data_IF_804509475246
#
_entry.id   IF_804509475246
#
_cell.length_a   1.000
_cell.length_b   1.000
_cell.length_c   1.000
_cell.angle_alpha   90.00
_cell.angle_beta   90.00
_cell.angle_gamma   90.00
#
_symmetry.space_group_name_H-M   'P 1'
#
loop_
_entity.id
_entity.type
_entity.pdbx_description
1 polymer ?
#
# COMPACT_ATOMS: atom_id res chain seq x y z
N UNK A 1 -23.01 23.24 2.53
CA UNK A 1 -22.37 22.81 1.52
C UNK A 1 -20.77 23.38 2.20
N UNK A 2 -20.58 24.75 2.51
CA UNK A 2 -19.23 25.09 3.26
C UNK A 2 -18.14 24.11 3.38
N UNK A 3 -18.83 23.07 4.47
CA UNK A 3 -18.26 22.39 5.35
C UNK A 3 -17.37 21.10 4.64
N UNK A 4 -18.43 20.83 2.71
CA UNK A 4 -18.38 20.17 1.90
C UNK A 4 -16.76 20.76 1.13
N UNK A 5 -17.00 21.77 1.36
CA UNK A 5 -16.02 22.13 0.08
C UNK A 5 -14.90 22.23 0.81
N UNK A 6 -14.58 22.82 1.71
CA UNK A 6 -13.30 22.97 3.16
C UNK A 6 -12.74 21.11 3.20
N UNK A 7 -13.38 20.29 3.21
CA UNK A 7 -13.24 19.28 3.20
C UNK A 7 -12.45 18.34 1.95
N UNK A 8 -13.30 18.87 1.14
CA UNK A 8 -13.12 18.50 -0.97
C UNK A 8 -11.65 19.06 -1.18
N UNK A 9 -11.31 20.22 -0.50
CA UNK A 9 -10.04 21.18 -0.91
C UNK A 9 -9.37 20.34 -0.19
N UNK A 10 -9.36 20.07 1.37
CA UNK A 10 -8.47 18.90 1.76
C UNK A 10 -8.27 17.94 0.92
N UNK A 11 -8.94 17.21 0.41
CA UNK A 11 -9.17 16.28 -0.37
C UNK A 11 -8.28 16.02 -1.16
N UNK A 12 -8.07 17.12 -2.05
CA UNK A 12 -7.41 17.14 -3.44
C UNK A 12 -8.22 16.95 -4.79
N UNK A 13 -7.38 15.55 -5.21
CA UNK A 13 -8.14 14.70 -6.31
C UNK A 13 -8.33 13.35 -5.81
N UNK A 14 -8.56 13.56 -4.72
CA UNK A 14 -8.76 12.12 -3.86
C UNK A 14 -10.30 12.30 -4.40
N UNK A 15 -11.30 11.55 -4.50
CA UNK A 15 -12.97 11.14 -4.52
C UNK A 15 -12.75 11.74 -2.54
N UNK A 16 -14.14 12.26 -2.31
CA UNK A 16 -14.52 12.10 -0.99
C UNK A 16 -16.11 11.39 -0.56
N UNK A 17 -15.46 10.37 0.10
CA UNK A 17 -16.36 10.02 0.93
C UNK A 17 -16.63 10.69 2.17
N UNK A 18 -18.30 11.59 2.16
CA UNK A 18 -18.53 12.27 3.25
C UNK A 18 -19.52 12.02 3.86
N UNK A 19 -19.27 11.58 5.03
CA UNK A 19 -20.56 10.61 5.88
C UNK A 19 -22.11 11.55 6.10
N UNK A 20 -23.03 11.01 5.62
CA UNK A 20 -24.41 11.43 5.65
C UNK A 20 -25.49 10.49 6.33
N UNK A 21 -25.59 10.14 7.67
CA UNK A 21 -26.28 9.22 8.24
C UNK A 21 -25.60 7.68 8.21
N UNK A 22 -26.33 6.68 7.44
CA UNK A 22 -26.02 5.45 7.43
C UNK A 22 -25.38 5.27 5.80
N UNK A 23 -24.87 6.36 5.18
CA UNK A 23 -24.08 6.64 3.99
C UNK A 23 -23.19 7.08 3.85
N UNK A 24 -21.79 6.77 3.16
CA UNK A 24 -20.88 7.87 2.08
C UNK A 24 -21.75 8.27 1.28
N UNK A 25 -21.79 9.43 1.23
CA UNK A 25 -22.76 10.41 0.31
C UNK A 25 -21.22 11.07 -0.87
N UNK A 26 -21.40 11.00 -2.06
CA UNK A 26 -20.47 11.92 -2.85
C UNK A 26 -20.84 12.88 -3.70
N UNK A 27 -20.61 14.10 -4.15
CA UNK A 27 -20.99 15.32 -4.74
C UNK A 27 -20.51 15.85 -6.07
N UNK A 28 -21.15 16.04 -6.82
CA UNK A 28 -20.23 17.17 -8.36
C UNK A 28 -19.84 15.74 -9.03
N UNK A 29 -18.66 16.09 -9.23
CA UNK A 29 -17.95 15.42 -10.23
C UNK A 29 -17.16 13.72 -10.02
N UNK A 30 -17.02 14.06 -8.39
CA UNK A 30 -16.95 12.87 -7.35
C UNK A 30 -18.20 11.84 -7.58
N UNK A 31 -19.42 12.04 -7.54
CA UNK A 31 -20.57 11.79 -7.72
C UNK A 31 -20.66 11.27 -9.09
N UNK A 32 -20.46 12.01 -9.74
CA UNK A 32 -20.25 11.25 -11.83
C UNK A 32 -19.18 10.05 -11.66
N UNK A 33 -18.39 10.49 -11.28
CA UNK A 33 -16.89 9.51 -11.66
C UNK A 33 -17.36 8.59 -10.68
N UNK A 34 -17.73 8.24 -9.23
CA UNK A 34 -17.97 7.33 -8.86
C UNK A 34 -19.30 6.39 -9.08
N UNK A 35 -20.15 6.85 -9.45
CA UNK A 35 -21.14 6.16 -10.19
C UNK A 35 -21.08 5.59 -11.62
N UNK A 36 -20.43 5.89 -12.25
CA UNK A 36 -19.99 5.57 -13.21
C UNK A 36 -18.80 4.33 -13.12
N UNK A 37 -18.17 4.31 -12.09
CA UNK A 37 -17.04 3.34 -11.81
C UNK A 37 -17.53 1.70 -11.00
N UNK A 38 -18.95 2.63 -10.41
CA UNK A 38 -19.21 1.87 -9.22
C UNK A 38 -20.64 1.31 -9.61
N UNK A 39 -20.96 1.32 -10.96
CA UNK A 39 -22.36 1.48 -12.18
C UNK A 39 -23.55 1.36 -10.77
N UNK A 40 -23.47 2.76 -9.92
CA UNK A 40 -24.72 2.60 -9.01
C UNK A 40 -25.31 3.86 -9.44
N UNK A 41 -26.37 4.34 -9.09
CA UNK A 41 -27.80 5.49 -9.60
C UNK A 41 -26.68 6.90 -9.24
N UNK A 42 -26.91 7.61 -10.05
CA UNK A 42 -26.61 9.03 -10.26
C UNK A 42 -27.67 9.56 -9.98
N UNK A 43 -27.84 10.46 -9.02
CA UNK A 43 -29.29 11.17 -8.61
C UNK A 43 -28.76 12.43 -7.96
N UNK A 44 -29.60 13.38 -7.62
CA UNK A 44 -29.74 14.82 -7.50
C UNK A 44 -29.86 15.11 -5.94
N UNK A 45 -29.41 16.02 -5.31
CA UNK A 45 -29.76 16.66 -3.61
C UNK A 45 -29.47 18.14 -3.67
N UNK A 46 -30.69 18.69 -4.10
CA UNK A 46 -30.79 20.05 -3.26
C UNK A 46 -30.16 20.53 -4.64
N UNK A 47 -29.91 22.03 -4.47
CA UNK A 47 -29.27 22.71 -5.53
C UNK A 47 -28.23 24.13 -5.22
N UNK A 48 -27.11 24.17 -5.86
CA UNK A 48 -25.85 24.82 -5.80
C UNK A 48 -25.97 26.09 -7.12
N UNK A 49 -25.95 26.92 -7.19
CA UNK A 49 -25.83 28.29 -7.34
C UNK A 49 -27.10 28.13 -9.35
N UNK A 50 -28.32 27.41 -8.12
CA UNK A 50 -29.77 27.12 -9.45
C UNK A 50 -29.65 26.00 -9.92
N UNK A 51 -28.72 25.04 -9.83
CA UNK A 51 -28.18 23.75 -10.63
C UNK A 51 -28.37 22.31 -9.44
N UNK A 52 -29.02 21.37 -10.06
CA UNK A 52 -29.27 20.50 -9.09
C UNK A 52 -27.65 19.66 -8.81
N UNK A 53 -27.62 19.30 -7.51
CA UNK A 53 -26.36 19.18 -7.41
C UNK A 53 -26.28 17.36 -7.56
N UNK A 54 -25.18 17.07 -9.04
CA UNK A 54 -25.51 15.50 -8.60
C UNK A 54 -24.52 15.13 -6.96
N UNK A 55 -25.24 13.40 -6.85
CA UNK A 55 -25.39 12.95 -5.96
C UNK A 55 -25.24 11.61 -5.99
N UNK A 56 -24.55 10.69 -5.75
CA UNK A 56 -24.41 9.34 -5.70
C UNK A 56 -23.89 8.79 -4.08
N UNK A 57 -24.42 7.64 -3.75
CA UNK A 57 -23.53 7.04 -2.30
C UNK A 57 -23.71 5.43 -2.50
N UNK A 58 -23.16 4.78 -0.85
CA UNK A 58 -22.88 4.19 -0.57
C UNK A 58 -23.29 3.84 0.87
N UNK A 59 -23.72 2.66 1.51
CA UNK A 59 -23.93 2.04 2.44
C UNK A 59 -22.89 1.65 3.70
N UNK A 60 -22.57 2.64 4.67
CA UNK A 60 -21.34 2.64 5.35
C UNK A 60 -20.57 0.96 5.42
N UNK A 61 -22.01 0.03 6.13
CA UNK A 61 -21.77 -1.59 6.43
C UNK A 61 -21.07 -1.99 5.43
N UNK A 62 -21.40 -1.10 4.06
CA UNK A 62 -20.67 -1.97 2.85
C UNK A 62 -19.54 -1.47 1.93
N UNK A 63 -19.18 -0.52 2.86
CA UNK A 63 -18.27 0.91 1.99
C UNK A 63 -16.93 0.14 1.76
N UNK A 64 -16.85 -0.74 2.06
CA UNK A 64 -15.86 -1.57 1.96
C UNK A 64 -15.18 -2.04 0.65
N UNK A 65 -16.08 -3.20 0.18
CA UNK A 65 -16.36 -3.33 -1.23
C UNK A 65 -16.52 -2.83 -2.55
N UNK A 66 -16.92 -1.60 -1.98
CA UNK A 66 -17.39 -0.21 -2.81
C UNK A 66 -15.57 0.75 -3.24
N UNK A 67 -15.06 0.97 -1.53
CA UNK A 67 -13.65 0.96 -1.68
C UNK A 67 -13.04 0.39 -2.55
N UNK A 68 -12.66 -1.41 -2.54
CA UNK A 68 -12.22 -1.86 -2.86
C UNK A 68 -12.21 -1.78 -4.60
N UNK A 69 -13.76 -1.84 -5.21
CA UNK A 69 -13.35 -1.20 -6.75
C UNK A 69 -13.17 -0.13 -7.32
N UNK A 70 -13.49 1.00 -6.65
CA UNK A 70 -13.02 2.30 -6.37
C UNK A 70 -11.45 2.57 -6.52
N UNK A 71 -10.41 1.77 -5.54
CA UNK A 71 -8.99 1.93 -5.62
C UNK A 71 -8.15 1.14 -7.07
N UNK A 72 -9.16 -0.70 -7.28
CA UNK A 72 -9.11 -1.04 -8.29
C UNK A 72 -9.03 -0.34 -9.65
N UNK A 73 -10.02 0.54 -10.07
CA UNK A 73 -10.51 1.52 -10.97
C UNK A 73 -9.49 2.84 -11.36
N UNK A 74 -8.11 2.64 -9.90
CA UNK A 74 -7.44 3.98 -10.29
C UNK A 74 -7.58 4.99 -9.29
N UNK A 75 -9.01 5.20 -8.82
CA UNK A 75 -9.50 6.29 -7.57
C UNK A 75 -8.69 5.86 -6.67
N UNK A 76 -8.57 7.79 -5.83
CA UNK A 76 -8.14 7.60 -4.35
C UNK A 76 -9.03 8.21 -3.45
N UNK A 77 -8.94 7.80 -2.19
CA UNK A 77 -10.34 8.01 -1.67
C UNK A 77 -10.46 8.58 -0.60
N UNK A 78 -10.73 9.71 0.24
CA UNK A 78 -10.59 10.58 1.60
C UNK A 78 -12.27 10.03 2.24
N UNK A 79 -12.01 9.81 3.09
CA UNK A 79 -12.89 9.35 4.12
C UNK A 79 -13.17 10.78 4.86
N UNK A 80 -14.03 11.00 5.45
CA UNK A 80 -14.57 12.07 5.89
C UNK A 80 -16.10 11.08 6.89
N UNK A 81 -15.61 11.18 8.09
CA UNK A 81 -16.46 11.07 9.22
C UNK A 81 -16.90 12.27 10.23
N UNK A 82 -18.05 12.04 11.06
CA UNK A 82 -18.32 12.78 11.70
C UNK A 82 -16.97 12.80 13.15
N UNK A 83 -16.61 13.76 13.29
CA UNK A 83 -15.86 14.08 15.06
C UNK A 83 -16.71 14.17 16.17
N UNK A 84 -17.81 14.71 15.71
CA UNK A 84 -18.50 14.63 16.96
C UNK A 84 -20.38 14.07 17.18
N UNK A 85 -20.93 13.33 17.93
CA UNK A 85 -22.23 13.42 18.08
C UNK A 85 -23.02 14.15 17.51
N UNK A 86 -24.58 14.23 17.16
CA UNK A 86 -25.39 14.84 17.14
C UNK A 86 -25.87 15.67 18.15
N UNK A 87 -25.70 15.24 19.42
CA UNK A 87 -25.94 15.67 20.58
C UNK A 87 -25.05 16.63 21.63
N UNK A 88 -23.53 16.77 20.74
CA UNK A 88 -22.57 17.51 21.10
C UNK A 88 -22.61 18.31 20.15
N UNK A 89 -23.01 18.44 18.83
CA UNK A 89 -22.96 19.43 18.11
C UNK A 89 -23.80 20.69 18.50
N UNK A 90 -25.26 19.88 18.78
CA UNK A 90 -26.31 20.57 19.42
C UNK A 90 -26.13 21.69 20.68
N UNK A 91 -25.58 20.59 21.51
CA UNK A 91 -24.60 21.20 22.41
C UNK A 91 -24.03 22.30 22.42
N UNK A 92 -23.18 22.77 21.44
CA UNK A 92 -22.25 23.78 20.35
C UNK A 92 -22.72 24.54 19.83
N UNK A 93 -23.61 24.45 19.22
CA UNK A 93 -24.83 25.57 18.37
C UNK A 93 -26.09 25.70 18.06
N UNK A 94 -26.40 25.17 19.27
CA UNK A 94 -28.15 24.64 19.49
C UNK A 94 -28.53 24.05 18.21
N UNK A 95 -30.25 23.80 17.99
CA UNK A 95 -30.64 22.85 17.13
C UNK A 95 -29.76 23.01 15.63
N UNK A 96 -29.20 24.01 15.24
CA UNK A 96 -28.89 24.18 13.86
C UNK A 96 -27.80 23.73 13.56
N UNK A 97 -26.38 23.60 14.85
CA UNK A 97 -25.45 22.99 14.55
C UNK A 97 -25.19 22.18 13.89
N UNK A 98 -23.98 22.51 12.65
CA UNK A 98 -23.96 21.39 11.66
C UNK A 98 -22.99 20.57 12.79
N UNK A 99 -22.78 19.29 12.51
CA UNK A 99 -22.29 18.21 13.39
C UNK A 99 -20.84 18.23 12.48
N UNK A 100 -19.51 18.35 12.98
CA UNK A 100 -18.68 18.65 12.56
C UNK A 100 -18.08 16.83 11.94
N UNK A 101 -17.23 17.38 10.78
CA UNK A 101 -16.58 16.61 10.30
C UNK A 101 -14.91 16.59 9.96
N UNK A 102 -14.28 15.60 10.01
CA UNK A 102 -12.76 15.71 9.09
C UNK A 102 -12.55 14.66 8.80
N UNK A 103 -11.82 14.54 7.76
CA UNK A 103 -11.02 13.73 6.86
C UNK A 103 -10.52 12.68 7.76
N UNK A 104 -10.64 11.67 8.25
CA UNK A 104 -9.95 10.41 9.25
C UNK A 104 -8.66 9.58 8.32
N UNK A 105 -8.79 9.69 6.89
CA UNK A 105 -8.25 9.03 6.45
C UNK A 105 -7.80 8.68 5.02
N UNK A 106 -6.94 9.05 4.04
CA UNK A 106 -7.05 8.28 3.00
C UNK A 106 -6.84 7.28 2.61
N UNK A 107 -7.48 6.51 1.59
CA UNK A 107 -6.96 5.42 0.72
C UNK A 107 -7.15 5.13 -0.16
N UNK A 108 -5.24 4.86 -0.66
CA UNK A 108 -4.75 4.65 -1.80
C UNK A 108 -4.42 3.17 -2.23
N UNK A 109 -3.65 2.68 -3.30
CA UNK A 109 -3.05 1.40 -3.76
C UNK A 109 -2.36 0.95 -3.16
N UNK A 110 -1.50 1.58 -2.53
CA UNK A 110 -0.27 1.61 -1.46
C UNK A 110 -0.36 1.18 -0.11
N UNK A 111 -1.33 1.93 0.28
CA UNK A 111 -1.46 1.50 1.36
C UNK A 111 -2.61 1.21 2.51
N UNK A 112 -3.33 0.28 1.58
CA UNK A 112 -4.37 -0.77 2.17
C UNK A 112 -3.99 -1.80 3.27
N UNK A 113 -4.72 -1.83 4.40
CA UNK A 113 -4.50 -2.74 5.68
C UNK A 113 -5.88 -3.77 5.70
N UNK A 114 -6.91 -3.37 5.24
CA UNK A 114 -8.27 -4.22 5.45
C UNK A 114 -7.68 -5.37 4.20
N UNK A 115 -8.52 -7.01 5.00
CA UNK A 115 -8.31 -8.16 4.11
C UNK A 115 -8.90 -7.59 3.05
N UNK A 116 -10.21 -7.17 2.97
CA UNK A 116 -11.24 -7.25 2.10
C UNK A 116 -10.86 -6.13 0.88
N UNK A 117 -10.05 -5.61 1.21
CA UNK A 117 -9.13 -4.42 0.11
C UNK A 117 -7.32 -5.29 -0.52
N UNK A 118 -7.24 -6.55 -0.16
CA UNK A 118 -5.86 -7.15 -0.24
C UNK A 118 -5.92 -8.36 -1.15
N UNK A 119 -5.48 -8.34 -1.82
CA UNK A 119 -5.23 -9.76 -2.64
C UNK A 119 -4.27 -10.64 -1.04
N UNK A 120 -4.63 -11.89 -1.27
CA UNK A 120 -4.20 -12.74 0.70
C UNK A 120 -3.01 -12.74 0.03
N UNK A 121 -2.48 -13.16 -1.01
CA UNK A 121 -1.25 -14.04 -1.47
C UNK A 121 -0.44 -13.02 -2.86
N UNK A 122 -0.92 -11.74 -2.29
CA UNK A 122 -0.04 -10.80 -3.15
C UNK A 122 0.51 -9.74 -1.95
N UNK A 123 1.95 -9.21 -2.55
CA UNK A 123 2.39 -8.08 -1.56
C UNK A 123 1.90 -7.04 -1.94
N UNK A 124 1.21 -5.84 -1.53
CA UNK A 124 0.51 -4.50 -2.02
C UNK A 124 1.64 -3.40 -1.31
N UNK A 125 2.30 -3.06 -2.27
CA UNK A 125 3.71 -2.39 -2.00
C UNK A 125 3.52 -0.55 -2.78
N UNK A 126 3.51 0.17 -1.32
CA UNK A 126 4.02 1.58 -1.66
C UNK A 126 5.75 1.99 -2.12
N UNK A 127 6.06 1.91 -3.11
CA UNK A 127 7.66 2.60 -3.63
C UNK A 127 7.66 4.20 -3.83
N UNK A 128 8.66 4.37 -3.32
CA UNK A 128 9.41 5.96 -3.80
C UNK A 128 10.23 6.08 -4.60
N UNK A 129 10.83 7.05 -5.46
CA UNK A 129 11.49 7.51 -6.16
C UNK A 129 12.52 8.33 -5.82
N UNK A 130 13.41 8.58 -5.32
CA UNK A 130 14.36 9.66 -5.19
C UNK A 130 15.65 10.20 -5.90
N UNK A 131 15.96 11.10 -6.46
CA UNK A 131 17.36 10.71 -7.20
C UNK A 131 17.83 12.02 -6.08
N UNK A 132 19.08 12.54 -5.79
CA UNK A 132 19.72 13.61 -5.60
C UNK A 132 20.84 13.98 -6.24
N UNK A 133 21.02 14.93 -6.39
CA UNK A 133 21.95 16.01 -7.40
C UNK A 133 23.37 15.38 -6.84
N UNK A 134 24.22 14.95 -7.41
CA UNK A 134 25.29 14.54 -7.39
C UNK A 134 26.02 13.15 -6.95
N UNK A 135 24.82 12.38 -6.61
CA UNK A 135 25.18 10.70 -6.59
C UNK A 135 25.17 10.25 -7.25
N UNK A 136 24.77 10.39 -8.68
CA UNK A 136 24.45 9.49 -10.08
C UNK A 136 24.06 8.42 -10.14
N UNK A 137 23.53 7.63 -8.68
CA UNK A 137 22.17 6.78 -8.63
C UNK A 137 20.61 7.24 -8.33
N UNK A 138 20.03 6.34 -8.58
CA UNK A 138 18.47 6.64 -8.15
C UNK A 138 18.43 5.82 -7.32
N UNK A 139 18.09 6.10 -5.62
CA UNK A 139 17.22 5.36 -4.88
C UNK A 139 15.66 4.90 -4.71
N UNK A 140 15.48 3.54 -4.56
CA UNK A 140 14.16 3.43 -4.66
C UNK A 140 14.12 2.58 -3.30
N UNK A 141 13.13 3.32 -2.55
CA UNK A 141 12.17 2.57 -1.19
C UNK A 141 10.65 1.95 -1.63
N UNK A 142 11.00 0.88 -0.91
CA UNK A 142 9.35 0.29 -0.76
C UNK A 142 8.98 -0.03 0.29
N UNK A 143 7.61 -0.25 0.69
CA UNK A 143 7.06 -0.48 1.88
C UNK A 143 6.00 -1.43 1.93
N UNK A 144 5.60 -2.73 2.32
CA UNK A 144 4.27 -3.06 2.29
C UNK A 144 3.28 -2.75 3.69
N UNK A 145 2.54 -1.75 3.78
CA UNK A 145 2.25 -1.36 4.85
C UNK A 145 1.09 -2.26 5.49
N UNK A 146 0.60 -3.71 4.80
CA UNK A 146 0.01 -4.47 5.71
C UNK A 146 0.82 -5.66 6.08
N UNK A 147 2.50 -5.56 6.35
CA UNK A 147 3.08 -6.34 6.70
C UNK A 147 4.47 -5.88 7.42
N UNK A 148 4.66 -4.64 7.39
CA UNK A 148 5.43 -3.62 7.76
C UNK A 148 6.72 -3.81 7.27
N UNK A 149 6.81 -4.52 6.07
CA UNK A 149 7.90 -5.01 5.54
C UNK A 149 8.74 -3.90 4.42
N UNK A 150 9.52 -3.04 5.01
CA UNK A 150 10.25 -2.00 4.25
C UNK A 150 11.99 -2.18 3.60
N UNK A 151 11.93 -1.77 2.75
CA UNK A 151 13.60 -2.12 1.65
C UNK A 151 13.63 -1.07 1.03
N UNK A 152 15.20 -0.42 0.88
CA UNK A 152 15.64 0.30 -0.02
C UNK A 152 16.99 -0.02 -0.95
N UNK A 153 17.47 0.25 -2.10
CA UNK A 153 17.74 0.11 -2.84
C UNK A 153 18.17 1.22 -3.59
N UNK A 154 19.43 1.38 -3.82
CA UNK A 154 20.39 2.27 -4.92
C UNK A 154 20.78 1.47 -5.68
N UNK A 155 20.15 1.88 -7.29
CA UNK A 155 20.49 1.61 -8.50
C UNK A 155 20.93 2.71 -9.56
N UNK A 156 21.47 2.26 -10.90
CA UNK A 156 22.00 3.30 -11.83
C UNK A 156 21.09 3.71 -12.67
N UNK A 157 20.80 4.62 -12.77
CA UNK A 157 19.65 5.18 -13.83
C UNK A 157 18.70 4.30 -14.61
N UNK A 158 19.81 3.53 -15.82
CA UNK A 158 19.04 2.56 -16.33
C UNK A 158 18.80 1.20 -15.82
N UNK A 159 18.92 1.03 -14.74
CA UNK A 159 18.38 0.08 -13.60
C UNK A 159 17.06 0.14 -13.14
N UNK A 160 16.61 1.65 -13.36
CA UNK A 160 15.13 2.17 -12.66
C UNK A 160 13.98 1.02 -12.88
N UNK A 161 13.62 0.71 -14.61
CA UNK A 161 12.28 0.18 -14.71
C UNK A 161 12.55 -1.28 -14.36
N UNK A 162 14.34 -2.38 -14.30
CA UNK A 162 13.94 -3.47 -14.34
C UNK A 162 13.90 -3.73 -12.46
N UNK A 163 14.21 -2.78 -11.76
CA UNK A 163 13.96 -2.13 -10.07
C UNK A 163 12.64 -2.07 -9.67
N UNK A 164 11.49 -1.31 -10.37
CA UNK A 164 10.27 -0.90 -10.68
C UNK A 164 9.31 -2.03 -10.97
N UNK A 165 9.68 -3.14 -11.98
CA UNK A 165 9.46 -4.39 -12.53
C UNK A 165 9.45 -5.31 -11.41
N UNK A 166 10.39 -5.43 -10.98
CA UNK A 166 10.75 -6.31 -9.58
C UNK A 166 9.95 -6.25 -8.69
N UNK A 167 10.29 -4.79 -8.35
CA UNK A 167 9.01 -4.79 -7.00
C UNK A 167 7.56 -4.53 -7.09
N UNK A 168 7.08 -4.27 -8.85
CA UNK A 168 5.63 -4.19 -9.08
C UNK A 168 4.85 -3.19 -7.80
N UNK A 169 5.04 -1.80 -7.96
CA UNK A 169 4.62 -1.25 -6.80
C UNK A 169 3.10 -1.06 -7.20
N UNK A 170 1.62 -1.26 -5.92
CA UNK A 170 0.98 -0.64 -6.00
C UNK A 170 0.43 0.81 -6.44
N UNK A 171 1.47 1.77 -5.66
CA UNK A 171 1.34 2.93 -6.27
C UNK A 171 2.69 3.36 -6.10
N UNK A 172 3.13 4.44 -6.93
CA UNK A 172 4.59 4.69 -6.98
C UNK A 172 4.44 6.21 -6.75
N UNK A 173 5.34 7.27 -5.80
CA UNK A 173 5.70 8.20 -5.30
C UNK A 173 6.67 8.62 -5.88
N UNK A 174 6.64 9.89 -6.78
CA UNK A 174 7.20 10.46 -7.58
C UNK A 174 7.90 12.47 -7.15
N UNK A 175 8.61 12.40 -7.00
CA UNK A 175 8.50 14.45 -7.14
C UNK A 175 7.98 15.07 -7.88
N UNK A 176 7.28 16.08 -7.34
CA UNK A 176 7.04 17.43 -8.51
C UNK A 176 8.13 17.75 -9.56
N UNK A 177 9.52 18.16 -8.88
CA UNK A 177 10.59 18.23 -9.28
C UNK A 177 10.61 17.50 -10.43
N UNK A 178 10.49 16.17 -10.75
CA UNK A 178 11.02 15.65 -11.30
C UNK A 178 10.56 15.77 -12.59
N UNK A 179 11.81 15.76 -13.60
CA UNK A 179 10.98 15.98 -14.92
C UNK A 179 10.36 15.11 -16.05
N UNK A 180 11.24 13.67 -15.64
CA UNK A 180 10.28 12.61 -16.30
C UNK A 180 9.76 11.57 -15.40
N UNK A 181 8.44 11.14 -15.88
CA UNK A 181 8.37 10.08 -14.84
C UNK A 181 9.21 8.68 -15.41
N UNK A 182 9.45 7.86 -14.62
CA UNK A 182 9.92 6.33 -14.81
C UNK A 182 8.76 5.72 -15.92
N UNK A 183 9.44 5.17 -16.85
CA UNK A 183 8.62 4.12 -17.26
C UNK A 183 7.76 3.07 -16.30
N UNK A 184 6.92 3.13 -15.46
CA UNK A 184 7.18 2.66 -14.24
C UNK A 184 6.05 1.35 -14.77
N UNK A 185 6.23 0.26 -14.24
CA UNK A 185 5.12 -0.91 -13.87
C UNK A 185 4.25 -0.68 -12.98
N UNK A 186 4.16 0.67 -12.06
CA UNK A 186 3.46 1.17 -11.11
C UNK A 186 1.65 1.04 -11.40
N UNK A 187 1.42 0.46 -10.75
CA UNK A 187 -0.01 0.77 -11.26
C UNK A 187 -0.93 1.65 -10.83
N UNK A 188 -0.43 2.91 -10.32
CA UNK A 188 -0.70 4.84 -9.91
C UNK A 188 0.70 5.15 -9.97
N UNK A 189 0.60 6.32 -10.45
CA UNK A 189 1.86 7.04 -10.37
C UNK A 189 1.33 9.04 -9.33
N UNK A 190 2.05 9.18 -7.92
CA UNK A 190 1.59 10.01 -7.18
C UNK A 190 3.05 11.26 -7.51
N UNK A 191 2.20 12.29 -7.73
CA UNK A 191 3.23 13.01 -7.46
C UNK A 191 3.52 14.00 -6.41
N UNK A 192 4.57 14.08 -5.71
CA UNK A 192 4.69 14.69 -4.43
C UNK A 192 5.23 15.85 -3.90
N UNK A 193 5.33 16.84 -3.12
CA UNK A 193 5.85 18.12 -3.10
C UNK A 193 7.73 18.12 -3.60
N UNK A 194 8.20 18.39 -3.41
CA UNK A 194 9.82 18.44 -3.80
C UNK A 194 10.12 18.53 -2.11
N UNK A 195 9.59 18.78 -1.27
CA UNK A 195 10.21 18.64 0.17
C UNK A 195 9.65 17.30 1.41
N UNK A 196 8.43 16.65 0.64
CA UNK A 196 9.10 15.60 1.22
C UNK A 196 9.77 14.50 1.04
N UNK A 197 10.62 14.71 -0.57
CA UNK A 197 11.64 14.13 -0.84
C UNK A 197 13.16 14.84 -0.63
N UNK A 198 12.95 15.56 1.02
CA UNK A 198 14.45 16.38 1.38
C UNK A 198 14.71 15.04 2.35
N UNK A 199 16.20 15.02 1.60
CA UNK A 199 16.94 14.03 2.80
C UNK A 199 17.27 13.77 4.15
N UNK A 200 17.41 15.65 4.32
CA UNK A 200 17.25 15.67 6.00
C UNK A 200 16.25 15.90 6.33
N UNK A 201 15.06 16.17 6.08
CA UNK A 201 13.82 16.05 6.48
C UNK A 201 13.42 14.54 6.89
N UNK A 202 13.78 14.12 5.65
CA UNK A 202 13.51 12.38 6.08
C UNK A 202 14.11 11.63 6.87
N UNK A 203 15.45 12.01 6.82
CA UNK A 203 16.30 11.35 8.26
C UNK A 203 15.71 11.39 9.66
N UNK A 204 15.04 12.66 9.75
CA UNK A 204 14.23 13.21 10.99
C UNK A 204 13.46 12.78 11.26
N UNK A 205 12.41 12.04 10.17
CA UNK A 205 10.82 11.39 9.81
C UNK A 205 11.53 10.27 10.46
N UNK A 206 12.29 9.56 9.92
CA UNK A 206 12.46 8.26 10.03
C UNK A 206 12.95 7.50 11.39
N UNK A 207 13.63 8.75 12.02
CA UNK A 207 14.35 8.67 13.48
C UNK A 207 13.00 8.87 14.32
N UNK A 208 12.35 9.32 14.04
CA UNK A 208 10.91 10.09 14.99
C UNK A 208 10.09 8.60 14.88
N UNK A 209 9.94 8.14 13.57
CA UNK A 209 9.00 6.99 13.07
C UNK A 209 9.82 5.71 14.04
N UNK A 210 10.60 5.50 14.04
CA UNK A 210 11.66 4.14 14.78
C UNK A 210 11.66 4.55 16.42
N UNK A 211 11.33 5.26 16.90
CA UNK A 211 11.92 6.00 17.87
C UNK A 211 13.29 5.65 18.19
N UNK A 212 13.85 6.14 17.49
CA UNK A 212 15.79 6.36 17.89
C UNK A 212 16.43 7.72 17.37
N UNK A 213 17.39 7.89 17.96
CA UNK A 213 18.22 9.20 17.47
C UNK A 213 18.72 9.48 16.44
N UNK A 214 19.47 7.93 15.80
CA UNK A 214 20.22 7.89 14.92
C UNK A 214 19.83 6.93 13.89
N UNK A 215 20.08 6.36 12.74
CA UNK A 215 19.37 5.89 12.35
C UNK A 215 21.01 4.48 11.92
N UNK A 216 22.02 4.76 12.24
CA UNK A 216 23.49 4.16 12.05
C UNK A 216 23.24 2.63 12.71
N UNK A 217 22.35 2.62 13.72
CA UNK A 217 22.20 1.03 13.97
C UNK A 217 20.96 0.06 13.07
N UNK A 218 20.37 0.81 11.93
CA UNK A 218 19.62 0.01 10.70
C UNK A 218 20.74 0.03 9.52
N UNK A 219 21.86 1.01 9.55
CA UNK A 219 22.45 1.18 8.19
C UNK A 219 22.81 2.24 7.97
N UNK A 220 24.10 2.11 6.80
CA UNK A 220 24.80 3.22 6.49
C UNK A 220 23.96 3.42 5.22
N UNK A 221 22.87 4.79 5.15
CA UNK A 221 22.13 4.94 3.92
C UNK A 221 22.63 6.22 3.37
N UNK A 222 22.82 6.62 1.85
CA UNK A 222 23.11 7.94 0.94
C UNK A 222 21.73 8.58 1.26
N UNK A 223 21.81 9.73 0.99
CA UNK A 223 21.13 10.88 0.35
C UNK A 223 19.85 10.44 -0.35
N UNK A 224 20.05 9.79 -1.25
CA UNK A 224 18.85 9.50 -1.78
C UNK A 224 18.25 8.36 -1.31
N UNK A 225 18.49 7.56 -0.61
CA UNK A 225 17.75 6.40 -0.17
C UNK A 225 16.88 7.26 1.01
N UNK A 226 17.47 7.98 1.87
CA UNK A 226 17.03 8.72 2.81
C UNK A 226 15.65 9.85 2.08
N UNK A 227 16.02 10.13 1.44
CA UNK A 227 14.94 11.08 0.34
C UNK A 227 13.57 10.26 0.32
N UNK A 228 13.61 8.81 -0.52
CA UNK A 228 12.83 7.76 -0.97
C UNK A 228 12.20 7.42 0.26
N UNK A 229 13.38 6.74 1.21
CA UNK A 229 12.32 6.28 2.39
C UNK A 229 11.64 7.44 2.97
N UNK A 230 12.27 8.70 3.41
CA UNK A 230 11.38 10.05 3.83
C UNK A 230 10.22 10.58 2.92
N UNK A 231 10.16 10.23 1.90
CA UNK A 231 8.63 10.38 1.21
C UNK A 231 7.34 9.15 1.38
N UNK A 232 7.89 8.39 1.65
CA UNK A 232 7.13 6.69 1.93
C UNK A 232 6.08 8.02 3.43
N UNK A 233 7.83 8.14 4.22
CA UNK A 233 7.12 8.44 5.64
C UNK A 233 6.52 9.71 5.65
N UNK A 234 6.75 10.21 5.00
CA UNK A 234 5.73 11.91 4.71
C UNK A 234 4.26 11.27 3.72
N UNK A 235 4.28 11.11 3.05
CA UNK A 235 3.28 10.28 2.25
C UNK A 235 2.29 9.48 3.55
N UNK A 236 2.93 8.70 4.39
CA UNK A 236 2.00 7.70 5.41
C UNK A 236 1.53 8.58 6.31
N UNK A 237 2.50 9.73 6.96
CA UNK A 237 1.79 10.88 7.76
C UNK A 237 0.56 11.47 7.02
N UNK A 238 0.66 11.37 6.09
CA UNK A 238 -0.70 12.35 5.38
C UNK A 238 -1.78 12.14 5.39
N UNK A 239 -1.59 10.43 4.39
CA UNK A 239 -2.64 9.73 4.35
C UNK A 239 -2.86 8.39 5.70
N UNK A 240 -2.67 8.80 6.65
CA UNK A 240 -2.68 7.88 7.97
C UNK A 240 -3.38 8.55 9.12
N UNK A 241 -3.11 10.13 8.84
CA UNK A 241 -3.70 11.41 9.57
C UNK A 241 -3.73 11.24 11.22
N UNK A 242 -2.60 10.75 11.42
CA UNK A 242 -2.15 10.08 13.06
C UNK A 242 -2.37 9.25 13.43
N UNK A 243 -2.65 7.91 12.51
CA UNK A 243 -2.74 6.80 13.42
C UNK A 243 -0.93 6.11 13.08
N UNK A 244 -0.44 5.55 14.03
CA UNK A 244 0.55 4.48 14.54
C UNK A 244 0.92 3.91 13.40
N UNK A 245 2.25 3.75 12.56
CA UNK A 245 2.61 3.50 11.01
C UNK A 245 3.14 1.72 11.53
N UNK A 246 2.77 0.86 11.26
CA UNK A 246 3.69 -0.46 11.32
C UNK A 246 4.48 -0.67 10.00
N UNK A 247 5.67 -0.06 10.45
CA UNK A 247 7.10 -0.48 9.80
C UNK A 247 8.01 -0.60 10.43
N UNK A 248 8.54 -2.01 10.03
CA UNK A 248 9.84 -2.82 10.34
C UNK A 248 11.21 -1.61 10.25
N UNK A 249 11.84 -1.60 10.55
CA UNK A 249 13.37 -1.08 10.53
C UNK A 249 13.63 -1.46 9.09
N UNK A 250 14.32 -0.44 8.49
CA UNK A 250 14.53 -0.77 6.35
C UNK A 250 15.70 -1.27 6.58
N UNK A 251 14.91 -2.41 5.50
CA UNK A 251 16.19 -3.60 4.90
C UNK A 251 17.06 -2.55 3.45
N UNK A 252 18.44 -2.39 4.12
CA UNK A 252 18.58 -2.07 2.74
C UNK A 252 19.51 -3.17 1.78
N UNK A 253 19.35 -3.18 0.45
CA UNK A 253 19.37 -4.31 -0.67
C UNK A 253 20.62 -3.51 -1.28
N UNK A 254 21.47 -4.98 -2.02
CA UNK A 254 22.22 -4.40 -3.25
C UNK A 254 22.01 -5.09 -4.38
N UNK A 255 22.32 -3.84 -5.34
CA UNK A 255 21.39 -4.33 -6.67
C UNK A 255 22.09 -5.76 -7.57
N UNK A 256 23.39 -5.51 -6.75
CA UNK A 256 24.73 -6.42 -6.94
C UNK A 256 24.20 -8.43 -6.66
N UNK A 257 23.53 -8.11 -5.68
CA UNK A 257 23.02 -9.62 -4.90
C UNK A 257 22.03 -10.60 -5.36
N UNK A 258 21.28 -10.03 -6.69
CA UNK A 258 20.18 -10.48 -7.21
C UNK A 258 20.19 -9.98 -8.83
N UNK A 259 19.33 -11.60 -9.80
CA UNK A 259 19.91 -11.52 -11.17
C UNK A 259 18.59 -10.01 -11.40
N UNK A 260 19.49 -9.29 -12.12
CA UNK A 260 18.94 -7.83 -12.62
C UNK A 260 17.66 -8.97 -14.23
N UNK A 261 16.45 -8.29 -14.29
CA UNK A 261 15.48 -9.24 -15.65
C UNK A 261 15.22 -8.14 -15.42
N UNK A 262 15.03 -7.21 -16.77
CA UNK A 262 13.86 -6.22 -17.36
C UNK A 262 12.39 -6.64 -17.40
N UNK A 263 11.52 -5.57 -17.61
CA UNK A 263 10.13 -5.73 -17.33
C UNK A 263 10.02 -6.77 -18.68
N UNK A 264 10.28 -6.54 -20.00
CA UNK A 264 9.74 -6.87 -20.95
C UNK A 264 10.57 -8.39 -20.89
N UNK A 265 11.30 -8.96 -20.33
CA UNK A 265 11.95 -10.12 -19.76
C UNK A 265 10.66 -11.12 -18.91
N UNK A 266 10.49 -10.23 -17.79
CA UNK A 266 9.20 -10.60 -16.80
C UNK A 266 8.42 -10.92 -17.49
N UNK A 267 7.68 -10.20 -18.24
CA UNK A 267 6.34 -10.12 -18.90
C UNK A 267 6.52 -11.38 -19.87
N UNK A 268 7.77 -11.50 -21.07
CA UNK A 268 7.55 -12.78 -22.02
C UNK A 268 7.32 -14.06 -21.06
N UNK A 269 8.06 -14.31 -20.17
CA UNK A 269 8.86 -15.36 -18.92
C UNK A 269 7.30 -15.35 -18.18
N UNK A 270 6.43 -14.69 -18.42
CA UNK A 270 5.02 -14.74 -17.31
C UNK A 270 5.23 -15.15 -15.99
N UNK A 271 6.19 -14.46 -15.17
CA UNK A 271 6.67 -15.04 -14.29
C UNK A 271 5.45 -15.11 -13.11
N UNK A 272 5.05 -13.51 -12.97
CA UNK A 272 3.43 -13.65 -12.28
C UNK A 272 2.33 -13.89 -12.77
N UNK A 273 2.06 -12.98 -13.86
CA UNK A 273 0.87 -12.94 -14.86
C UNK A 273 1.28 -13.55 -16.31
N UNK A 274 0.16 -13.70 -16.49
CA UNK A 274 0.09 -14.22 -18.15
C UNK A 274 0.45 -12.91 -18.73
N UNK A 275 0.67 -12.96 -20.11
CA UNK A 275 0.68 -11.63 -21.11
C UNK A 275 -0.60 -12.01 -22.14
N UNK A 276 -1.21 -13.14 -21.62
CA UNK A 276 -2.55 -13.41 -22.85
C UNK A 276 -3.43 -13.45 -21.80
N UNK A 277 -5.02 -13.18 -22.29
CA UNK A 277 -5.77 -13.18 -21.34
C UNK A 277 -6.10 -11.52 -20.57
N UNK A 278 -6.75 -11.47 -19.03
CA UNK A 278 -6.78 -10.62 -18.41
C UNK A 278 -5.70 -10.19 -17.79
N UNK A 279 -4.68 -11.07 -17.72
CA UNK A 279 -3.35 -10.68 -17.45
C UNK A 279 -3.37 -11.66 -15.82
N UNK A 280 -3.89 -12.86 -15.84
CA UNK A 280 -4.25 -13.78 -15.15
C UNK A 280 -3.01 -14.51 -14.19
N UNK A 281 -2.98 -14.54 -12.72
CA UNK A 281 -1.91 -14.99 -11.85
C UNK A 281 -1.73 -17.13 -12.72
N UNK A 282 -2.97 -17.59 -13.25
CA UNK A 282 -3.76 -18.67 -13.30
C UNK A 282 -3.01 -18.71 -14.65
N UNK A 283 -1.99 -19.67 -15.01
CA UNK A 283 -1.20 -19.61 -16.23
C UNK A 283 0.05 -19.53 -16.25
N UNK A 284 0.42 -18.34 -15.35
CA UNK A 284 2.18 -18.08 -15.19
C UNK A 284 3.01 -18.78 -14.57
N UNK A 285 4.32 -18.55 -14.26
CA UNK A 285 5.16 -19.81 -13.53
C UNK A 285 4.35 -20.08 -12.11
N UNK A 286 4.26 -18.28 -11.71
CA UNK A 286 4.00 -18.37 -9.80
C UNK A 286 2.45 -19.47 -9.74
N UNK A 287 1.36 -19.22 -10.48
CA UNK A 287 0.54 -19.87 -10.80
C UNK A 287 0.66 -21.30 -10.82
N UNK A 288 1.82 -21.79 -11.15
CA UNK A 288 2.00 -22.92 -11.79
C UNK A 288 2.81 -24.07 -10.33
N UNK A 289 3.57 -22.67 -9.91
CA UNK A 289 4.24 -23.97 -9.13
C UNK A 289 3.69 -23.27 -7.53
N UNK A 290 3.52 -22.46 -7.08
CA UNK A 290 2.74 -21.88 -6.28
C UNK A 290 1.60 -23.05 -5.42
N UNK A 291 2.68 -23.92 -4.65
CA UNK A 291 1.54 -24.93 -3.74
C UNK A 291 1.69 -24.53 -2.31
N UNK A 292 2.23 -23.17 -1.63
CA UNK A 292 2.28 -22.67 -0.27
C UNK A 292 0.87 -22.59 0.40
N UNK A 293 1.01 -23.43 1.69
CA UNK A 293 -0.33 -23.34 2.18
C UNK A 293 -0.47 -22.43 3.22
N UNK A 294 0.19 -20.95 2.68
CA UNK A 294 -0.50 -19.69 3.60
C UNK A 294 0.22 -18.43 2.81
N UNK A 295 -0.86 -17.46 3.21
CA UNK A 295 -0.53 -16.64 2.66
C UNK A 295 0.89 -16.07 2.21
N UNK A 296 1.29 -15.39 3.35
CA UNK A 296 2.42 -15.22 3.81
C UNK A 296 3.46 -16.21 3.10
N UNK A 297 3.40 -17.11 2.91
CA UNK A 297 4.02 -17.97 1.96
C UNK A 297 4.77 -17.88 0.60
N UNK A 298 3.13 -17.67 -0.10
CA UNK A 298 2.71 -17.52 -1.18
C UNK A 298 3.35 -15.78 -1.42
N UNK A 299 3.74 -15.18 -0.82
CA UNK A 299 4.08 -13.81 -0.85
C UNK A 299 5.28 -13.97 -1.21
N UNK A 300 6.32 -14.91 -0.24
CA UNK A 300 7.54 -14.68 -0.21
C UNK A 300 8.12 -15.64 -1.60
N UNK A 301 7.47 -16.48 -1.69
CA UNK A 301 7.64 -16.99 -3.30
C UNK A 301 7.66 -16.30 -4.29
N UNK A 302 6.50 -15.62 -4.42
CA UNK A 302 6.31 -14.50 -5.37
C UNK A 302 7.91 -13.32 -5.54
N UNK A 303 8.32 -12.96 -4.51
CA UNK A 303 9.20 -12.09 -3.65
C UNK A 303 10.59 -12.84 -4.51
N UNK A 304 11.01 -14.16 -3.81
CA UNK A 304 11.61 -15.30 -4.64
C UNK A 304 12.10 -15.01 -6.16
N UNK A 305 10.98 -15.71 -6.52
CA UNK A 305 10.80 -15.20 -8.19
C UNK A 305 11.78 -13.57 -8.73
N UNK A 306 10.48 -12.84 -8.43
CA UNK A 306 10.99 -11.48 -8.80
C UNK A 306 11.97 -11.54 -8.86
N UNK A 307 13.23 -11.89 -8.05
CA UNK A 307 14.37 -11.36 -7.26
C UNK A 307 15.58 -12.90 -6.75
N UNK A 308 15.52 -13.65 -8.18
CA UNK A 308 16.59 -14.80 -8.06
C UNK A 308 17.83 -14.32 -7.42
N UNK A 309 18.78 -15.55 -6.75
CA UNK A 309 19.60 -15.08 -5.88
C UNK A 309 20.53 -15.29 -6.99
N UNK A 310 22.02 -14.75 -6.52
CA UNK A 310 23.35 -14.76 -7.19
C UNK A 310 23.80 -15.39 -6.86
N UNK A 311 23.86 -15.14 -5.50
CA UNK A 311 25.11 -15.66 -4.30
C UNK A 311 24.99 -17.50 -4.30
N UNK A 312 25.80 -18.09 -4.43
CA UNK A 312 25.85 -19.65 -4.63
C UNK A 312 25.68 -20.16 -3.58
N UNK A 313 26.44 -19.76 -2.41
CA UNK A 313 26.23 -20.40 -0.64
C UNK A 313 25.04 -20.34 -0.14
N UNK A 314 24.22 -18.92 -0.40
CA UNK A 314 22.78 -18.88 0.05
C UNK A 314 21.86 -19.99 -0.70
N UNK A 315 22.16 -20.02 -2.07
CA UNK A 315 21.61 -20.95 -3.37
C UNK A 315 21.51 -22.43 -2.76
N UNK A 316 22.80 -22.79 -2.10
CA UNK A 316 22.89 -24.24 -1.66
C UNK A 316 22.28 -24.44 -0.69
N UNK A 317 22.26 -23.06 0.10
CA UNK A 317 22.05 -23.65 1.51
C UNK A 317 19.72 -23.99 1.61
N UNK A 318 19.08 -23.05 0.42
CA UNK A 318 18.19 -23.41 0.12
C UNK A 318 17.95 -24.65 -0.43
N UNK A 319 18.49 -25.33 -1.45
CA UNK A 319 18.26 -26.87 -1.76
C UNK A 319 18.67 -27.79 -1.06
N UNK A 320 19.53 -27.08 0.04
CA UNK A 320 19.85 -28.59 1.33
C UNK A 320 18.03 -28.21 2.09
N UNK A 321 17.93 -27.46 2.50
CA UNK A 321 16.42 -27.54 2.83
C UNK A 321 15.28 -28.21 2.35
N UNK A 322 15.38 -27.98 0.88
CA UNK A 322 14.37 -28.51 0.01
C UNK A 322 14.61 -29.93 -0.29
N UNK A 323 15.79 -30.30 -0.35
CA UNK A 323 16.31 -31.86 -0.50
C UNK A 323 15.78 -32.70 1.41
N UNK A 324 16.49 -32.16 2.11
CA UNK A 324 16.06 -32.53 3.68
C UNK A 324 14.35 -32.74 3.47
N UNK A 325 13.60 -32.14 3.34
CA UNK A 325 12.25 -31.75 2.91
C UNK A 325 11.72 -32.86 2.49
N UNK A 326 12.18 -32.94 0.93
CA UNK A 326 11.86 -33.90 -0.46
C UNK A 326 11.91 -35.13 0.55
N UNK A 327 13.15 -35.92 0.95
CA UNK A 327 13.39 -37.02 1.23
C UNK A 327 12.46 -37.79 2.29
N UNK A 328 12.10 -36.81 3.45
CA UNK A 328 11.36 -37.05 4.38
C UNK A 328 10.15 -36.47 4.24
N UNK A 329 9.00 -37.75 3.67
CA UNK A 329 7.53 -37.07 3.25
C UNK A 329 6.94 -37.04 4.34
N UNK A 330 6.91 -37.68 5.74
CA UNK A 330 5.89 -37.85 6.55
C UNK A 330 6.16 -36.05 7.25
N UNK A 331 7.24 -36.12 7.70
CA UNK A 331 8.03 -34.57 8.28
C UNK A 331 7.66 -33.48 7.38
N UNK A 332 7.24 -33.55 5.87
CA UNK A 332 7.20 -32.68 4.73
C UNK A 332 5.44 -32.41 5.41
N UNK A 333 5.19 -33.74 5.22
CA UNK A 333 3.26 -33.67 5.94
C UNK A 333 2.51 -32.69 6.76
N UNK A 334 3.40 -33.33 8.30
CA UNK A 334 3.47 -32.40 9.54
C UNK A 334 3.60 -30.98 9.28
N UNK A 335 4.54 -30.58 8.89
CA UNK A 335 5.14 -29.33 8.65
C UNK A 335 3.99 -28.67 7.79
N UNK A 336 3.28 -29.08 6.47
CA UNK A 336 2.67 -28.30 5.84
C UNK A 336 1.41 -28.53 6.68
N UNK A 337 0.89 -29.42 7.61
CA UNK A 337 -0.15 -29.47 8.35
C UNK A 337 -0.04 -28.55 9.46
N UNK A 338 0.83 -28.23 10.16
CA UNK A 338 0.83 -27.21 11.16
C UNK A 338 0.79 -25.71 10.38
N UNK A 339 1.96 -25.73 8.98
CA UNK A 339 1.81 -24.24 8.41
C UNK A 339 0.62 -24.26 7.85
N UNK A 340 -0.65 -24.80 7.41
CA UNK A 340 -1.84 -24.38 7.29
C UNK A 340 -2.43 -23.98 8.05
N UNK A 341 -2.59 -24.84 9.87
CA UNK A 341 -3.11 -24.32 10.26
C UNK A 341 -2.63 -22.42 11.13
N UNK A 342 -1.26 -22.16 10.40
CA UNK A 342 -1.44 -20.76 10.83
C UNK A 342 -2.00 -19.61 10.04
N UNK A 343 -2.78 -18.51 10.60
CA UNK A 343 -3.38 -17.19 9.94
C UNK A 343 -2.10 -16.61 9.51
N UNK A 344 -2.73 -15.42 8.56
CA UNK A 344 -2.17 -14.01 8.22
C UNK A 344 -1.41 -13.42 9.36
N UNK A 345 -0.74 -13.80 10.50
CA UNK A 345 -0.68 -13.32 11.57
C UNK A 345 0.16 -11.79 11.16
N UNK A 346 1.05 -11.59 10.42
CA UNK A 346 1.45 -10.52 9.71
C UNK A 346 0.84 -9.05 9.48
N UNK A 347 -0.39 -9.76 8.74
CA UNK A 347 -0.78 -8.70 7.91
C UNK A 347 -2.21 -8.63 9.67
N UNK A 348 -2.53 -9.28 10.30
CA UNK A 348 -3.23 -8.96 11.86
C UNK A 348 -2.53 -8.33 12.68
N UNK A 349 -1.17 -8.29 12.53
CA UNK A 349 -0.19 -7.57 13.61
C UNK A 349 -0.38 -5.95 12.86
N UNK A 350 -0.24 -5.90 11.67
CA UNK A 350 -0.34 -4.24 11.30
C UNK A 350 -1.79 -3.90 11.28
N UNK A 351 -2.88 -4.62 11.06
CA UNK A 351 -4.13 -3.96 11.28
C UNK A 351 -4.57 -3.60 12.92
N UNK A 352 -3.84 -4.39 14.08
CA UNK A 352 -3.78 -4.19 15.19
C UNK A 352 -2.99 -2.55 15.34
N UNK A 353 -1.41 -2.62 15.06
CA UNK A 353 -0.56 -1.63 15.29
C UNK A 353 -1.42 -0.83 14.88
N UNK A 354 -2.21 -0.60 13.46
CA UNK A 354 -2.73 0.66 12.89
C UNK A 354 -3.84 1.41 13.72
N UNK A 355 -4.54 0.65 14.51
CA UNK A 355 -5.96 0.92 15.64
C UNK A 355 -6.92 0.42 14.23
N UNK A 356 -7.23 -0.38 13.62
CA UNK A 356 -8.11 -1.21 11.96
C UNK A 356 -7.69 -3.12 12.62
N UNK A 357 -7.30 -3.28 13.44
CA UNK A 357 -7.56 -4.17 14.09
C UNK A 357 -9.49 -4.91 14.65
N UNK A 358 -9.52 -5.92 14.96
CA UNK A 358 -10.40 -6.11 15.89
C UNK A 358 -9.89 -7.65 16.64
N UNK A 359 -11.56 -8.35 17.30
CA UNK A 359 -10.86 -9.01 17.99
C UNK A 359 -10.75 -10.49 17.59
N UNK A 360 -10.95 -10.40 16.18
CA UNK A 360 -10.78 -11.36 15.31
C UNK A 360 -8.79 -11.54 14.93
N UNK A 361 -8.13 -10.51 14.79
CA UNK A 361 -7.12 -10.18 14.42
C UNK A 361 -6.06 -10.73 15.68
N UNK A 362 -6.89 -10.07 17.07
CA UNK A 362 -6.39 -10.57 17.97
C UNK A 362 -6.12 -12.43 18.26
N UNK A 363 -7.20 -12.69 18.26
CA UNK A 363 -7.61 -14.51 17.92
C UNK A 363 -6.30 -14.95 16.99
N UNK A 364 -5.96 -14.48 15.74
CA UNK A 364 -5.20 -14.97 15.02
C UNK A 364 -3.82 -14.79 15.65
N UNK A 365 -3.54 -13.79 16.46
CA UNK A 365 -2.25 -13.74 16.94
C UNK A 365 -1.86 -14.84 17.70
N UNK A 366 -2.95 -15.25 18.79
CA UNK A 366 -2.76 -15.99 19.69
C UNK A 366 -2.60 -17.78 18.79
N UNK A 367 -3.72 -17.78 18.18
CA UNK A 367 -3.04 -18.85 17.18
C UNK A 367 -2.06 -19.05 16.49
N UNK A 368 -1.41 -17.76 16.44
CA UNK A 368 -0.20 -17.87 15.32
C UNK A 368 1.07 -18.34 16.42
N UNK A 369 0.70 -17.73 17.99
CA UNK A 369 1.64 -17.87 18.92
C UNK A 369 1.59 -19.41 19.50
N UNK A 370 0.57 -19.77 19.36
CA UNK A 370 0.27 -21.37 20.33
C UNK A 370 -0.58 -20.67 21.94
#
# INVERSE_FOLDING_TARGET
MAQYWSLKEKAGDCLLFYRMGDFFELFFDDAKAAAATLDIALTSRGEHDGQPVPMCGVPVHSAESYLARLIRAGHRVAIAEQIETPAEAKARGGSKALVARDIVRFVTAGTLTEEALLEGRSANRLAALARVGGEGEVAIAAADISTGRFEVVAVRPEQVDAELARLAPSELLVSEAAEELPVSSARQVVRRAASDFSSGAGQKRLEALFGVQTLDGFGAFSRGELAAMGAIAAYLDHVGTGGALFLQPPVRHQASGLMAIDAATRESLELVRTMTGAGTRDGSLLGTIDRTVTAAGARLLADDLASPLTDKATILDRLDLVDALARDALWRGELRAALRALPDAGRALGRLVAGRGGPRDLAQLRDALG
#
